data_IF_006491117160
#
_entry.id   IF_006491117160
#
_cell.length_a   1.000
_cell.length_b   1.000
_cell.length_c   1.000
_cell.angle_alpha   90.00
_cell.angle_beta   90.00
_cell.angle_gamma   90.00
#
_symmetry.space_group_name_H-M   'P 1'
#
loop_
_entity.id
_entity.type
_entity.pdbx_description
1 polymer ?
#
# COMPACT_ATOMS: atom_id res chain seq x y z
N UNK A 1 -2.50 -24.98 10.86
CA UNK A 1 -3.44 -23.98 11.71
C UNK A 1 -4.46 -23.00 11.21
N UNK A 2 -6.25 -24.10 11.71
CA UNK A 2 -7.26 -23.63 10.97
C UNK A 2 -7.64 -22.34 11.45
N UNK A 3 -7.29 -21.13 11.13
CA UNK A 3 -8.46 -20.25 11.35
C UNK A 3 -9.77 -20.02 11.47
N UNK A 4 -10.00 -20.19 12.97
CA UNK A 4 -11.47 -20.28 13.04
C UNK A 4 -12.76 -18.72 13.34
N UNK A 5 -11.66 -18.14 11.85
CA UNK A 5 -12.50 -16.81 11.99
C UNK A 5 -13.75 -16.88 10.88
N UNK A 6 -14.54 -17.25 10.86
CA UNK A 6 -15.27 -17.15 9.57
C UNK A 6 -15.51 -15.65 9.32
N UNK A 7 -15.27 -15.16 7.92
CA UNK A 7 -15.36 -13.67 7.31
C UNK A 7 -16.70 -14.12 6.29
N UNK A 8 -17.23 -13.29 6.17
CA UNK A 8 -17.95 -13.44 4.39
C UNK A 8 -17.11 -12.54 3.40
N UNK A 9 -17.88 -13.15 2.61
CA UNK A 9 -16.56 -12.30 1.34
C UNK A 9 -16.18 -11.30 1.32
N UNK A 10 -17.49 -10.56 1.22
CA UNK A 10 -17.36 -8.90 1.80
C UNK A 10 -16.35 -7.86 2.97
N UNK A 11 -16.38 -8.98 4.17
CA UNK A 11 -14.95 -8.75 5.14
C UNK A 11 -13.96 -8.85 5.01
N UNK A 12 -13.53 -10.18 3.33
CA UNK A 12 -12.54 -10.40 3.33
C UNK A 12 -11.78 -9.78 2.05
N UNK A 13 -13.22 -9.09 1.29
CA UNK A 13 -12.89 -7.94 0.19
C UNK A 13 -11.95 -6.61 0.81
N UNK A 14 -12.83 -6.22 1.68
CA UNK A 14 -12.62 -4.90 2.72
C UNK A 14 -10.88 -5.04 3.10
N UNK A 15 -10.82 -6.53 3.93
CA UNK A 15 -9.93 -6.33 4.69
C UNK A 15 -8.02 -6.38 3.91
N UNK A 16 -8.57 -7.30 2.63
CA UNK A 16 -7.71 -7.47 1.45
C UNK A 16 -7.30 -6.06 1.06
N UNK A 17 -8.39 -4.96 0.96
CA UNK A 17 -8.28 -3.59 0.18
C UNK A 17 -7.58 -2.60 1.32
N UNK A 18 -7.64 -2.67 2.59
CA UNK A 18 -7.06 -2.23 3.64
C UNK A 18 -5.78 -2.42 3.76
N UNK A 19 -5.70 -4.28 3.84
CA UNK A 19 -3.71 -4.38 3.68
C UNK A 19 -3.25 -3.71 2.48
N UNK A 20 -3.78 -3.65 1.22
CA UNK A 20 -3.32 -3.40 0.01
C UNK A 20 -2.89 -1.87 -0.11
N UNK A 21 -3.88 -0.97 0.50
CA UNK A 21 -4.04 0.24 0.74
C UNK A 21 -2.53 0.67 2.18
N UNK A 22 -2.56 0.24 3.29
CA UNK A 22 -1.24 0.34 3.96
C UNK A 22 -0.12 0.15 3.22
N UNK A 23 -0.11 -0.60 2.30
CA UNK A 23 1.51 -0.46 1.75
C UNK A 23 2.00 1.04 1.26
N UNK A 24 0.86 1.36 0.97
CA UNK A 24 0.88 2.94 0.24
C UNK A 24 0.98 4.09 1.41
N UNK A 25 1.05 4.04 2.63
CA UNK A 25 -0.06 4.77 4.17
C UNK A 25 1.98 5.13 4.49
N UNK A 26 1.91 6.63 4.60
CA UNK A 26 3.37 6.98 5.16
C UNK A 26 3.10 6.50 6.71
N UNK A 27 3.53 6.19 7.26
CA UNK A 27 4.11 5.69 8.25
C UNK A 27 5.25 6.56 9.07
N UNK A 28 5.03 6.44 10.43
CA UNK A 28 6.89 6.47 10.94
C UNK A 28 8.34 6.14 10.48
N UNK A 29 7.95 4.90 9.92
CA UNK A 29 9.23 4.38 9.15
C UNK A 29 8.94 4.61 7.62
N UNK A 30 8.49 5.53 6.89
CA UNK A 30 7.85 5.65 5.86
C UNK A 30 6.72 4.70 5.33
N UNK A 31 6.62 4.49 3.96
CA UNK A 31 5.62 3.80 3.17
C UNK A 31 6.36 2.10 2.89
N UNK A 32 5.61 1.39 3.78
CA UNK A 32 6.03 -0.33 3.22
C UNK A 32 6.64 -0.36 2.32
N UNK A 33 5.67 0.07 0.92
CA UNK A 33 6.64 -0.37 -0.60
C UNK A 33 7.76 0.83 -0.71
N UNK A 34 8.02 1.24 -0.26
CA UNK A 34 10.08 1.90 0.20
C UNK A 34 10.36 0.90 0.55
N UNK A 35 10.16 0.01 1.41
CA UNK A 35 11.25 -1.20 1.85
C UNK A 35 11.88 -0.39 2.95
N UNK A 36 11.62 0.58 3.80
CA UNK A 36 12.53 1.47 4.64
C UNK A 36 13.87 1.85 3.73
N UNK A 37 13.97 2.39 2.39
CA UNK A 37 15.23 2.87 1.97
C UNK A 37 14.99 4.57 2.78
N UNK A 38 16.57 4.98 3.14
CA UNK A 38 16.39 6.06 4.20
C UNK A 38 16.14 7.29 2.98
N UNK A 39 16.27 7.19 2.32
CA UNK A 39 16.74 8.31 0.92
C UNK A 39 14.50 9.06 0.85
N UNK A 40 13.64 7.63 1.07
CA UNK A 40 12.44 8.09 0.50
C UNK A 40 12.12 8.45 2.05
N UNK A 41 12.54 8.61 3.35
CA UNK A 41 12.57 9.31 4.50
C UNK A 41 13.01 10.82 4.42
N UNK A 42 13.46 11.48 3.33
CA UNK A 42 13.64 12.74 3.36
C UNK A 42 12.58 13.78 2.82
N UNK A 43 12.36 14.76 3.70
CA UNK A 43 11.61 15.60 3.17
C UNK A 43 11.15 16.09 1.76
N UNK A 44 12.51 15.99 1.40
CA UNK A 44 11.88 16.20 -0.63
C UNK A 44 11.35 15.23 -1.12
N UNK A 45 11.10 13.92 -0.89
CA UNK A 45 10.86 12.79 -1.09
C UNK A 45 9.12 12.24 -0.49
N UNK A 46 8.67 13.01 0.56
CA UNK A 46 7.61 12.52 1.29
C UNK A 46 6.26 12.43 0.26
N UNK A 47 6.27 13.58 -0.59
CA UNK A 47 4.60 13.00 -1.14
C UNK A 47 5.73 12.02 -2.68
N UNK A 48 6.93 11.97 -2.51
CA UNK A 48 6.93 10.39 -3.93
C UNK A 48 5.94 9.28 -3.91
N UNK A 49 5.02 9.01 -4.34
CA UNK A 49 4.52 7.17 -4.09
C UNK A 49 5.41 7.02 -5.34
N UNK A 50 5.45 5.46 -4.97
CA UNK A 50 6.66 4.61 -6.11
C UNK A 50 5.05 3.39 -5.78
N UNK A 51 4.61 3.27 -7.35
CA UNK A 51 4.36 1.61 -7.79
C UNK A 51 5.16 0.61 -7.93
N UNK A 52 4.83 -0.73 -7.90
CA UNK A 52 5.94 -1.17 -8.21
C UNK A 52 4.97 -3.05 -8.62
N UNK A 53 5.83 -3.61 -9.56
CA UNK A 53 5.47 -5.09 -9.76
C UNK A 53 4.89 -5.94 -9.13
N UNK A 54 5.23 -6.23 -7.69
CA UNK A 54 5.21 -6.94 -6.97
C UNK A 54 5.51 -7.04 -5.80
N UNK A 55 4.82 -7.34 -4.25
CA UNK A 55 4.82 -6.91 -3.01
C UNK A 55 5.46 -8.12 -2.35
N UNK A 56 6.82 -7.86 -1.36
CA UNK A 56 6.93 -8.96 -0.31
C UNK A 56 6.22 -9.48 0.28
N UNK A 57 5.77 -10.72 0.55
CA UNK A 57 4.33 -10.92 1.83
C UNK A 57 4.23 -10.42 2.88
N UNK A 58 6.23 -10.72 3.63
CA UNK A 58 6.37 -10.38 5.10
C UNK A 58 6.10 -8.83 5.48
N UNK A 59 6.84 -8.40 4.29
CA UNK A 59 7.71 -6.94 4.72
C UNK A 59 6.62 -5.83 3.99
N UNK A 60 5.90 -6.04 2.86
CA UNK A 60 5.28 -4.65 1.80
C UNK A 60 6.39 -3.96 1.26
N UNK A 61 7.38 -4.60 0.94
CA UNK A 61 8.47 -4.13 0.08
C UNK A 61 8.14 -4.49 -1.18
N UNK A 62 8.08 -3.26 -1.89
CA UNK A 62 7.90 -3.04 -3.04
C UNK A 62 9.43 -3.55 -4.46
N UNK A 63 9.20 -4.36 -5.59
CA UNK A 63 10.07 -4.74 -5.69
C UNK A 63 9.40 -5.46 -7.11
N UNK A 64 10.32 -5.32 -8.38
CA UNK A 64 10.55 -5.39 -9.77
C UNK A 64 11.10 -3.91 -10.19
N UNK A 65 10.23 -3.90 -10.94
CA UNK A 65 10.42 -2.12 -12.18
C UNK A 65 9.30 -1.21 -11.11
N UNK A 66 10.25 -0.29 -10.51
CA UNK A 66 9.23 0.94 -9.66
C UNK A 66 9.15 1.92 -11.40
N UNK A 67 7.82 2.60 -10.80
CA UNK A 67 7.18 3.54 -11.71
C UNK A 67 6.14 2.49 -13.01
N UNK A 68 5.52 1.37 -12.78
CA UNK A 68 4.91 0.63 -13.37
C UNK A 68 3.52 0.98 -12.92
N UNK A 69 2.57 1.46 -13.96
CA UNK A 69 1.17 1.74 -13.33
C UNK A 69 0.23 1.01 -13.94
N UNK A 70 0.51 -0.40 -13.39
CA UNK A 70 0.15 -1.58 -13.84
C UNK A 70 -1.04 -1.82 -12.80
N UNK A 71 -1.65 -3.13 -12.55
CA UNK A 71 -2.81 -3.10 -11.42
C UNK A 71 -2.43 -2.33 -10.41
N UNK A 72 -1.76 -2.24 -9.46
CA UNK A 72 -0.92 -1.25 -8.43
C UNK A 72 -2.10 -0.15 -8.62
N UNK A 73 -2.03 0.56 -9.63
CA UNK A 73 -2.64 1.91 -9.89
C UNK A 73 -4.12 2.14 -9.35
N UNK A 74 -4.97 0.87 -9.75
CA UNK A 74 -6.36 0.16 -9.06
C UNK A 74 -6.34 0.35 -7.56
N UNK A 75 -5.06 0.23 -6.87
CA UNK A 75 -4.89 1.01 -5.23
C UNK A 75 -5.32 1.93 -5.02
N UNK A 76 -5.40 3.00 -6.25
CA UNK A 76 -5.58 4.40 -5.56
C UNK A 76 -7.49 4.20 -5.26
N UNK A 77 -7.94 3.77 -5.93
CA UNK A 77 -9.44 3.46 -5.65
C UNK A 77 -9.65 2.90 -4.34
N UNK A 78 -8.75 2.29 -4.22
CA UNK A 78 -9.13 1.50 -2.98
C UNK A 78 -9.10 2.54 -1.81
N UNK A 79 -7.85 3.52 -1.95
CA UNK A 79 -7.25 4.74 -0.82
C UNK A 79 -8.25 6.08 -0.87
N UNK A 80 -8.97 5.77 -1.95
CA UNK A 80 -10.51 6.57 -2.09
C UNK A 80 -11.39 6.40 -1.03
N UNK A 81 -11.97 5.01 -1.15
CA UNK A 81 -12.98 4.62 -0.79
C UNK A 81 -13.02 4.16 1.11
N UNK A 82 -11.36 4.14 1.32
CA UNK A 82 -10.83 4.07 2.54
C UNK A 82 -10.61 4.94 4.05
N UNK A 83 -9.80 6.31 2.98
CA UNK A 83 -9.63 7.55 3.18
C UNK A 83 -10.09 8.66 2.85
N UNK A 84 -11.29 9.45 2.85
CA UNK A 84 -11.43 10.52 1.67
C UNK A 84 -11.00 11.21 2.31
N UNK A 85 -10.12 11.59 3.37
CA UNK A 85 -9.38 12.99 3.75
C UNK A 85 -8.25 13.06 3.60
N UNK A 86 -7.89 12.13 2.72
CA UNK A 86 -6.18 11.93 2.67
C UNK A 86 -5.96 11.62 0.97
N UNK A 87 -6.97 11.41 0.27
CA UNK A 87 -7.41 11.16 -1.21
C UNK A 87 -6.40 12.30 -2.31
N UNK A 88 -6.54 13.33 -1.72
CA UNK A 88 -5.88 14.42 -3.02
C UNK A 88 -4.53 14.59 -2.39
N UNK A 89 -3.42 13.79 -1.87
CA UNK A 89 -1.78 13.47 -2.09
C UNK A 89 -1.24 12.27 -2.46
N UNK A 90 -2.00 11.76 -3.85
CA UNK A 90 -1.38 11.14 -4.65
C UNK A 90 -0.37 11.37 -6.06
#
# INVERSE_FOLDING_TARGET
SRSRHRLTLLEVAHNLENRLASLFRSGKNGRPAHGGEEIYLRPEFRDLVLFYEYFDAETGKGLGASHQTGWTALVARNLEDIDPEHCLRV
#
